data_IF_896362477875
#
_entry.id   IF_896362477875
#
_cell.length_a   1.000
_cell.length_b   1.000
_cell.length_c   1.000
_cell.angle_alpha   90.00
_cell.angle_beta   90.00
_cell.angle_gamma   90.00
#
_symmetry.space_group_name_H-M   'P 1'
#
loop_
_entity.id
_entity.type
_entity.pdbx_description
1 polymer ?
#
# COMPACT_ATOMS: atom_id res chain seq x y z
N UNK A 1 19.97 50.79 -79.81
CA UNK A 1 21.26 50.93 -78.80
C UNK A 1 20.18 51.75 -77.64
N UNK A 2 20.25 50.21 -76.33
CA UNK A 2 20.14 51.22 -75.54
C UNK A 2 19.85 49.40 -74.20
N UNK A 3 20.96 49.50 -73.90
CA UNK A 3 21.86 49.06 -72.30
C UNK A 3 20.47 48.43 -71.63
N UNK A 4 21.28 46.59 -71.67
CA UNK A 4 20.97 45.76 -70.47
C UNK A 4 21.86 45.65 -69.45
N UNK A 5 21.88 46.47 -68.80
CA UNK A 5 22.67 46.01 -67.47
C UNK A 5 22.13 46.41 -65.99
N UNK A 6 21.93 46.00 -65.20
CA UNK A 6 21.50 46.03 -63.54
C UNK A 6 20.44 45.32 -62.99
N UNK A 7 20.44 43.91 -62.97
CA UNK A 7 19.59 43.27 -62.05
C UNK A 7 20.27 41.78 -61.69
N UNK A 8 21.49 42.10 -61.21
CA UNK A 8 22.23 40.48 -60.63
C UNK A 8 22.16 40.81 -59.77
N UNK A 9 22.77 42.23 -58.79
CA UNK A 9 23.16 42.50 -57.81
C UNK A 9 22.47 42.96 -56.46
N UNK A 10 21.16 42.70 -56.76
CA UNK A 10 20.27 43.36 -55.67
C UNK A 10 20.13 41.88 -55.38
N UNK A 11 19.86 40.33 -54.78
CA UNK A 11 19.49 39.12 -54.60
C UNK A 11 20.40 38.54 -54.01
N UNK A 12 22.02 38.86 -53.32
CA UNK A 12 22.43 38.83 -52.93
C UNK A 12 22.39 38.80 -51.41
N UNK A 13 21.76 40.66 -51.08
CA UNK A 13 22.31 40.98 -49.28
C UNK A 13 21.20 40.41 -48.79
N UNK A 14 19.96 39.71 -49.14
CA UNK A 14 18.85 39.66 -48.17
C UNK A 14 18.80 37.76 -47.85
N UNK A 15 19.39 36.95 -48.18
CA UNK A 15 19.37 35.65 -47.27
C UNK A 15 20.25 35.67 -46.33
N UNK A 16 21.21 36.36 -45.74
CA UNK A 16 21.97 35.94 -45.52
C UNK A 16 21.18 35.79 -43.18
N UNK A 17 20.64 37.22 -43.10
CA UNK A 17 20.27 36.97 -42.05
C UNK A 17 19.12 36.26 -41.34
N UNK A 18 18.20 35.47 -42.51
CA UNK A 18 17.21 34.56 -42.16
C UNK A 18 17.41 33.26 -41.93
N UNK A 19 18.67 32.83 -42.22
CA UNK A 19 19.40 31.56 -41.82
C UNK A 19 19.91 31.29 -40.45
N UNK A 20 20.90 32.57 -40.33
CA UNK A 20 21.47 32.83 -38.99
C UNK A 20 20.40 33.09 -37.72
N UNK A 21 19.02 33.29 -38.13
CA UNK A 21 18.01 33.31 -37.04
C UNK A 21 17.24 32.21 -36.76
N UNK A 22 17.39 31.17 -38.25
CA UNK A 22 16.84 29.63 -38.09
C UNK A 22 17.98 28.88 -36.78
N UNK A 23 19.20 29.21 -36.80
CA UNK A 23 20.11 28.12 -36.11
C UNK A 23 20.16 28.79 -34.80
N UNK A 24 19.57 29.92 -34.27
CA UNK A 24 19.86 30.05 -33.17
C UNK A 24 18.60 29.34 -32.02
N UNK A 25 17.32 29.80 -33.08
CA UNK A 25 16.09 28.97 -32.54
C UNK A 25 16.12 27.20 -32.42
N UNK A 26 16.97 26.46 -33.28
CA UNK A 26 17.17 25.43 -33.33
C UNK A 26 18.33 25.27 -32.28
N UNK A 27 18.80 25.42 -31.48
CA UNK A 27 20.17 25.85 -30.49
C UNK A 27 19.46 25.90 -29.44
N UNK A 28 18.53 26.82 -29.01
CA UNK A 28 17.23 27.68 -28.03
C UNK A 28 16.56 26.05 -27.45
N UNK A 29 15.62 25.54 -28.88
CA UNK A 29 14.87 24.80 -28.44
C UNK A 29 15.60 23.06 -27.56
N UNK A 30 16.44 22.98 -28.65
CA UNK A 30 17.57 21.66 -28.41
C UNK A 30 17.97 21.86 -27.01
N UNK A 31 18.65 22.93 -26.33
CA UNK A 31 18.54 23.38 -24.68
C UNK A 31 17.63 23.16 -24.10
N UNK A 32 16.65 23.75 -24.38
CA UNK A 32 14.62 23.42 -23.59
C UNK A 32 14.71 21.86 -23.25
N UNK A 33 14.98 21.34 -23.92
CA UNK A 33 14.39 20.03 -24.19
C UNK A 33 15.23 19.12 -23.42
N UNK A 34 16.89 19.50 -23.39
CA UNK A 34 17.44 18.58 -22.39
C UNK A 34 17.59 19.40 -21.05
N UNK A 35 16.71 19.96 -20.87
CA UNK A 35 16.40 21.01 -19.54
C UNK A 35 15.10 19.68 -19.24
N UNK A 36 14.53 19.76 -19.77
CA UNK A 36 13.23 19.03 -19.43
C UNK A 36 13.29 17.41 -19.01
N UNK A 37 14.51 16.50 -20.06
CA UNK A 37 14.73 15.29 -19.64
C UNK A 37 15.45 15.39 -18.30
N UNK A 38 16.07 16.38 -17.48
CA UNK A 38 17.01 16.17 -16.54
C UNK A 38 16.32 16.08 -15.23
N UNK A 39 14.32 16.59 -15.46
CA UNK A 39 14.12 16.75 -13.97
C UNK A 39 13.33 14.93 -13.95
N UNK A 40 13.32 14.18 -14.63
CA UNK A 40 13.25 12.40 -14.18
C UNK A 40 14.24 12.09 -13.38
N UNK A 41 14.22 12.38 -12.12
CA UNK A 41 15.13 11.94 -10.79
C UNK A 41 13.88 11.22 -10.21
N UNK A 42 13.73 10.37 -10.58
CA UNK A 42 12.67 8.97 -9.73
C UNK A 42 13.39 9.29 -8.23
N UNK A 43 13.04 9.93 -7.67
CA UNK A 43 12.77 10.16 -5.74
C UNK A 43 12.61 8.48 -5.93
N UNK A 44 13.60 7.29 -5.24
CA UNK A 44 13.46 6.27 -4.85
C UNK A 44 12.07 6.12 -3.90
N UNK A 45 11.32 5.74 -3.64
CA UNK A 45 9.98 5.64 -2.69
C UNK A 45 10.34 5.65 -1.13
N UNK A 46 10.54 6.36 -0.43
CA UNK A 46 10.87 5.57 0.60
C UNK A 46 10.11 4.72 0.76
N UNK A 47 10.71 3.25 1.00
CA UNK A 47 10.07 2.68 1.86
C UNK A 47 10.28 2.44 3.44
N UNK A 48 9.03 2.04 4.15
CA UNK A 48 9.14 1.93 5.54
C UNK A 48 8.66 0.47 6.01
N UNK A 49 9.50 0.15 6.97
CA UNK A 49 9.49 -1.19 7.52
C UNK A 49 9.05 -0.75 9.25
N UNK A 50 7.93 -1.41 9.56
CA UNK A 50 7.23 -0.93 10.84
C UNK A 50 6.44 -2.14 11.77
N UNK A 51 6.51 -2.34 12.81
CA UNK A 51 5.71 -2.65 13.54
C UNK A 51 3.86 -2.70 13.49
N UNK A 52 4.16 -1.93 12.93
CA UNK A 52 2.08 -1.21 12.73
C UNK A 52 2.17 -0.06 11.81
N UNK A 53 0.74 -0.19 11.41
CA UNK A 53 0.61 0.95 10.62
C UNK A 53 -0.57 1.90 11.33
N UNK A 54 -0.57 3.03 11.51
CA UNK A 54 -1.20 4.68 12.23
C UNK A 54 -1.92 5.15 10.93
N UNK A 55 -2.71 5.54 10.59
CA UNK A 55 -3.70 6.69 9.69
C UNK A 55 -3.26 8.12 9.94
N UNK A 56 -3.17 8.04 11.31
CA UNK A 56 -2.66 9.15 11.97
C UNK A 56 -1.86 9.37 13.02
N UNK A 57 -0.14 10.09 12.37
CA UNK A 57 0.51 10.21 13.27
C UNK A 57 2.08 9.09 13.69
N UNK A 58 2.74 9.05 14.47
CA UNK A 58 3.06 7.91 14.83
C UNK A 58 2.33 6.78 15.55
N UNK A 59 2.71 5.84 15.60
CA UNK A 59 2.30 4.70 16.36
C UNK A 59 2.99 5.05 18.20
N UNK A 60 1.66 4.46 19.22
CA UNK A 60 1.90 4.69 20.42
C UNK A 60 2.76 3.58 21.10
N UNK A 61 2.28 2.61 20.66
CA UNK A 61 3.76 1.53 21.40
C UNK A 61 5.19 1.18 20.50
N UNK A 62 6.13 1.05 21.46
CA UNK A 62 7.63 0.81 20.56
C UNK A 62 7.20 -0.67 20.26
N UNK A 63 8.46 -1.28 18.89
CA UNK A 63 8.23 -2.15 18.44
C UNK A 63 8.55 -3.34 18.61
N UNK A 64 9.12 -3.01 20.22
CA UNK A 64 9.50 -4.27 21.35
C UNK A 64 8.35 -4.20 22.71
N UNK A 65 7.18 -4.08 22.60
CA UNK A 65 5.90 -3.97 23.78
C UNK A 65 5.49 -5.14 23.92
N UNK A 66 5.53 -5.22 25.17
CA UNK A 66 5.15 -6.75 25.47
C UNK A 66 4.03 -6.98 25.63
N UNK A 67 2.75 -5.71 25.42
CA UNK A 67 1.59 -6.05 25.46
C UNK A 67 1.48 -4.12 25.55
N UNK A 68 -0.18 -4.43 25.49
CA UNK A 68 -1.02 -3.43 24.73
C UNK A 68 -1.35 -3.01 26.61
N UNK A 69 -1.37 -1.07 27.00
CA UNK A 69 -1.45 -0.69 28.11
C UNK A 69 -2.54 -1.28 28.94
N UNK A 70 -3.81 -1.85 28.57
CA UNK A 70 -4.97 -2.14 29.23
C UNK A 70 -5.07 -3.66 29.38
N UNK A 71 -3.85 -4.22 29.24
CA UNK A 71 -3.82 -5.57 29.61
C UNK A 71 -3.14 -5.78 30.76
N UNK A 72 -3.85 -6.59 31.80
CA UNK A 72 -3.39 -6.96 32.35
C UNK A 72 -2.78 -8.80 32.40
N UNK A 73 -1.24 -8.43 32.16
CA UNK A 73 0.03 -9.60 32.06
C UNK A 73 -0.61 -10.25 33.18
N UNK A 74 -0.63 -10.72 34.26
CA UNK A 74 -0.68 -11.45 35.22
C UNK A 74 -2.04 -11.77 35.54
N UNK A 75 -2.43 -11.89 34.61
CA UNK A 75 -4.47 -12.38 34.53
C UNK A 75 -4.24 -13.70 34.51
N UNK A 76 -4.96 -14.72 35.21
CA UNK A 76 -5.13 -15.95 35.05
C UNK A 76 -5.71 -16.65 34.18
N UNK A 77 -4.62 -17.13 33.50
CA UNK A 77 -5.02 -17.72 31.75
C UNK A 77 -5.93 -18.93 31.82
N UNK A 78 -6.89 -19.22 31.24
CA UNK A 78 -8.11 -19.96 31.16
C UNK A 78 -9.35 -19.70 31.93
N UNK A 79 -10.18 -20.57 32.14
CA UNK A 79 -11.49 -20.55 32.94
C UNK A 79 -12.37 -20.72 32.08
N UNK A 80 -13.68 -20.53 32.68
CA UNK A 80 -14.58 -20.19 31.61
C UNK A 80 -15.33 -18.72 32.02
N UNK A 81 -15.51 -18.68 31.01
CA UNK A 81 -16.52 -16.73 30.21
C UNK A 81 -17.46 -17.43 29.40
N UNK A 82 -18.96 -17.01 30.42
CA UNK A 82 -20.29 -17.53 29.61
C UNK A 82 -20.74 -16.27 29.12
N UNK A 83 -21.42 -15.71 28.15
CA UNK A 83 -21.93 -14.54 27.80
C UNK A 83 -23.26 -14.69 27.39
N UNK A 84 -24.35 -13.94 27.34
CA UNK A 84 -25.35 -13.97 26.31
C UNK A 84 -25.26 -14.02 24.88
N UNK A 85 -26.02 -14.34 24.07
CA UNK A 85 -26.20 -13.63 22.59
C UNK A 85 -27.74 -13.58 21.83
N UNK A 86 -27.50 -12.61 21.33
CA UNK A 86 -28.89 -12.71 21.03
C UNK A 86 -29.22 -13.86 19.57
N UNK A 87 -30.28 -14.11 19.27
CA UNK A 87 -30.58 -15.27 18.57
C UNK A 87 -30.29 -16.82 18.38
N UNK A 88 -30.05 -17.15 17.37
CA UNK A 88 -29.61 -18.56 17.10
C UNK A 88 -28.57 -18.38 15.92
N UNK A 89 -27.75 -19.85 16.21
CA UNK A 89 -26.48 -19.54 14.98
C UNK A 89 -26.55 -20.95 14.45
N UNK A 90 -25.82 -21.95 13.60
CA UNK A 90 -26.12 -22.68 12.76
C UNK A 90 -24.42 -22.94 12.17
N UNK A 91 -23.80 -22.00 12.78
CA UNK A 91 -22.24 -21.99 12.32
C UNK A 91 -21.00 -21.32 13.25
N UNK A 92 -20.20 -21.97 13.55
CA UNK A 92 -18.91 -21.45 14.05
C UNK A 92 -18.24 -20.59 13.05
N UNK A 93 -18.22 -20.22 11.49
CA UNK A 93 -17.75 -19.42 10.60
C UNK A 93 -17.94 -18.26 10.59
N UNK A 94 -17.33 -17.32 10.61
CA UNK A 94 -17.88 -15.77 10.39
C UNK A 94 -17.80 -15.73 8.69
N UNK A 95 -17.57 -16.23 7.96
CA UNK A 95 -17.19 -15.96 6.77
C UNK A 95 -18.44 -16.49 5.74
N UNK A 96 -19.57 -17.12 6.47
CA UNK A 96 -20.47 -17.95 5.54
C UNK A 96 -21.35 -16.98 4.74
N UNK A 97 -21.60 -17.41 3.72
CA UNK A 97 -22.58 -16.99 2.91
C UNK A 97 -23.89 -17.05 3.52
N UNK A 98 -24.72 -18.08 3.83
CA UNK A 98 -26.15 -18.26 4.45
C UNK A 98 -26.19 -18.67 5.82
N UNK A 99 -27.35 -18.25 6.61
CA UNK A 99 -27.20 -19.15 7.81
C UNK A 99 -26.49 -18.16 8.88
N UNK A 100 -26.77 -18.50 10.07
CA UNK A 100 -25.93 -17.14 11.28
C UNK A 100 -24.76 -18.03 11.97
N UNK A 101 -24.20 -17.10 11.69
CA UNK A 101 -22.51 -17.34 12.40
C UNK A 101 -23.18 -17.00 13.93
N UNK A 102 -22.34 -17.70 14.76
CA UNK A 102 -22.05 -17.86 16.44
C UNK A 102 -21.66 -15.54 16.68
N UNK A 103 -21.99 -15.30 17.58
CA UNK A 103 -21.84 -14.19 18.07
C UNK A 103 -20.49 -14.16 18.24
N UNK A 104 -19.41 -14.95 18.68
CA UNK A 104 -18.21 -14.79 18.68
C UNK A 104 -17.21 -15.62 17.95
N UNK A 105 -17.69 -16.23 16.71
CA UNK A 105 -17.32 -16.29 15.75
C UNK A 105 -15.91 -15.98 15.14
N UNK A 106 -15.70 -15.09 15.48
CA UNK A 106 -14.27 -13.85 14.82
C UNK A 106 -13.39 -14.33 15.80
N UNK A 107 -13.44 -15.08 17.13
CA UNK A 107 -12.60 -14.95 18.28
C UNK A 107 -11.63 -16.41 17.81
N UNK A 108 -11.74 -17.19 17.13
CA UNK A 108 -11.26 -18.64 16.36
C UNK A 108 -10.73 -18.21 15.25
N UNK A 109 -10.21 -16.83 14.61
CA UNK A 109 -9.81 -16.25 13.66
C UNK A 109 -8.61 -15.23 13.80
N UNK A 110 -7.67 -15.28 13.94
CA UNK A 110 -6.53 -14.58 13.53
C UNK A 110 -5.92 -13.45 12.28
N UNK A 111 -6.08 -12.18 12.91
CA UNK A 111 -5.79 -11.70 11.18
C UNK A 111 -4.12 -11.33 11.01
N UNK A 112 -3.66 -10.90 10.47
CA UNK A 112 -2.20 -10.82 9.63
C UNK A 112 -1.90 -9.18 11.01
N UNK A 113 -2.67 -8.43 11.39
CA UNK A 113 -2.39 -7.13 12.19
C UNK A 113 -4.08 -7.05 12.98
N UNK A 114 -3.57 -6.65 13.96
CA UNK A 114 -4.44 -6.48 14.82
C UNK A 114 -4.73 -4.78 15.37
N UNK A 115 -6.38 -4.04 15.52
CA UNK A 115 -6.42 -2.98 16.14
C UNK A 115 -6.08 -2.74 17.56
N UNK A 116 -6.22 -1.75 18.06
CA UNK A 116 -6.37 -2.00 20.01
C UNK A 116 -7.25 -0.56 20.20
N UNK A 117 -7.43 -0.70 21.15
CA UNK A 117 -8.72 -0.01 22.10
C UNK A 117 -8.06 1.40 22.21
N UNK A 118 -7.01 1.89 22.78
CA UNK A 118 -6.46 2.96 23.18
C UNK A 118 -5.74 3.77 22.39
N UNK A 119 -5.15 3.77 20.89
CA UNK A 119 -5.11 4.39 20.20
C UNK A 119 -6.12 3.40 18.39
N UNK A 120 -7.22 4.85 18.23
CA UNK A 120 -7.76 4.24 16.83
C UNK A 120 -6.75 4.49 16.03
N UNK A 121 -7.72 3.97 14.65
CA UNK A 121 -6.90 3.92 12.97
C UNK A 121 -5.16 3.64 13.37
N UNK A 122 -5.09 2.60 14.14
CA UNK A 122 -3.57 2.34 14.32
C UNK A 122 -3.78 0.43 13.94
N UNK A 123 -2.75 -0.07 13.65
CA UNK A 123 -2.75 -1.76 13.53
C UNK A 123 -1.41 -1.82 13.79
N UNK A 124 -0.95 -2.74 14.83
CA UNK A 124 -0.22 -3.78 15.09
C UNK A 124 0.15 -4.96 14.32
N UNK A 125 1.01 -5.62 14.27
CA UNK A 125 1.62 -6.79 13.61
C UNK A 125 1.17 -7.92 14.78
N UNK A 126 0.12 -8.99 14.38
CA UNK A 126 0.00 -10.06 15.29
C UNK A 126 0.14 -11.28 14.16
N UNK A 127 -0.29 -11.85 13.35
CA UNK A 127 0.49 -12.68 12.40
C UNK A 127 1.69 -12.67 11.57
N UNK A 128 1.45 -11.61 11.39
CA UNK A 128 2.29 -10.33 11.07
C UNK A 128 3.31 -10.03 11.78
N UNK A 129 4.85 -9.69 11.78
CA UNK A 129 5.68 -9.01 13.08
C UNK A 129 6.05 -7.60 12.29
N UNK A 130 5.89 -7.49 11.17
CA UNK A 130 6.20 -6.23 10.52
C UNK A 130 6.06 -5.95 8.69
N UNK A 131 5.52 -4.78 8.37
CA UNK A 131 5.12 -4.34 7.49
C UNK A 131 6.00 -3.75 6.77
N UNK A 132 5.88 -3.78 5.19
CA UNK A 132 7.15 -2.85 4.16
C UNK A 132 5.95 -2.04 3.51
N UNK A 133 6.00 -0.62 3.39
CA UNK A 133 5.18 -0.27 2.18
C UNK A 133 6.14 0.91 1.53
N UNK A 134 5.79 1.75 0.58
CA UNK A 134 6.06 2.94 0.23
C UNK A 134 5.10 4.18 1.21
N UNK A 135 6.14 4.97 0.51
CA UNK A 135 5.23 6.83 1.42
C UNK A 135 3.75 6.80 0.95
N UNK A 136 3.53 6.65 -0.59
CA UNK A 136 2.02 6.48 -0.96
C UNK A 136 1.54 5.33 -0.93
N UNK A 137 1.60 4.48 0.01
CA UNK A 137 0.76 3.48 0.06
C UNK A 137 0.27 2.43 -1.04
N UNK A 138 1.24 2.54 -1.79
CA UNK A 138 0.48 1.80 -3.60
C UNK A 138 0.77 0.20 -3.23
N UNK A 139 1.69 -0.37 -2.02
CA UNK A 139 1.14 -1.86 -1.97
C UNK A 139 2.03 -1.72 -0.42
N UNK A 140 1.73 -3.25 0.26
CA UNK A 140 2.15 -3.84 1.30
C UNK A 140 2.72 -4.88 1.33
N UNK A 141 3.95 -5.01 2.02
CA UNK A 141 4.34 -6.46 2.14
C UNK A 141 4.34 -6.74 3.93
N UNK A 142 3.74 -7.95 3.85
CA UNK A 142 3.83 -8.62 5.46
C UNK A 142 4.96 -9.52 5.46
N UNK A 143 5.81 -9.57 6.68
CA UNK A 143 6.47 -10.79 7.28
C UNK A 143 6.07 -11.06 8.58
N UNK A 144 5.94 -12.43 7.95
CA UNK A 144 5.00 -13.64 8.96
C UNK A 144 5.77 -14.04 10.33
N UNK A 145 5.42 -14.01 11.05
CA UNK A 145 5.79 -14.67 12.07
C UNK A 145 6.37 -16.13 12.08
N UNK A 146 7.71 -16.42 12.19
CA UNK A 146 8.35 -17.73 12.16
C UNK A 146 7.69 -18.34 12.97
N UNK A 147 7.27 -18.17 14.53
CA UNK A 147 6.25 -19.18 15.29
C UNK A 147 4.77 -19.21 15.01
N UNK A 148 4.29 -18.38 14.03
CA UNK A 148 2.54 -18.48 13.76
C UNK A 148 2.29 -20.01 13.36
N UNK A 149 1.35 -20.50 14.02
CA UNK A 149 0.78 -21.62 13.80
C UNK A 149 -0.81 -21.95 14.04
N UNK A 150 -1.76 -22.74 12.91
CA UNK A 150 -2.80 -23.43 13.20
C UNK A 150 -3.08 -23.70 14.64
N UNK A 151 -4.35 -24.00 15.18
CA UNK A 151 -4.51 -24.76 16.50
C UNK A 151 -4.07 -25.70 16.84
N UNK A 152 -3.94 -27.23 15.56
CA UNK A 152 -3.30 -28.02 15.56
C UNK A 152 -1.89 -28.54 15.51
N UNK A 153 -0.93 -26.66 15.58
CA UNK A 153 0.29 -27.15 15.97
C UNK A 153 1.19 -27.21 14.18
N UNK A 154 0.23 -27.09 13.14
CA UNK A 154 0.80 -27.29 11.68
C UNK A 154 1.04 -26.09 11.54
N UNK A 155 2.80 -24.78 10.73
CA UNK A 155 3.07 -24.11 10.76
C UNK A 155 2.27 -23.13 10.22
N UNK A 156 2.00 -21.70 9.78
CA UNK A 156 1.41 -20.92 8.95
C UNK A 156 1.95 -20.34 7.98
N UNK A 157 1.92 -20.32 7.03
CA UNK A 157 2.95 -19.78 5.58
C UNK A 157 2.04 -18.73 4.79
N UNK A 158 2.55 -17.86 4.16
CA UNK A 158 2.61 -17.00 3.70
C UNK A 158 1.41 -17.26 2.19
N UNK A 159 1.44 -18.69 1.28
CA UNK A 159 0.74 -19.57 1.14
C UNK A 159 -0.87 -19.78 1.84
N UNK A 160 -1.34 -19.95 2.86
CA UNK A 160 -2.10 -20.57 3.37
C UNK A 160 -2.85 -18.83 3.85
N UNK A 161 -2.06 -17.68 3.27
CA UNK A 161 -2.79 -16.40 3.99
C UNK A 161 -2.98 -16.08 2.48
N UNK A 162 -2.25 -16.35 1.27
CA UNK A 162 -2.71 -16.28 0.47
C UNK A 162 -4.23 -16.59 -0.67
N UNK A 163 -3.95 -18.22 0.12
CA UNK A 163 -5.66 -19.20 0.30
C UNK A 163 -6.61 -18.72 0.65
N UNK A 164 -6.14 -17.96 1.99
CA UNK A 164 -7.30 -17.39 2.48
C UNK A 164 -8.30 -16.42 1.89
N UNK A 165 -7.49 -15.36 1.62
CA UNK A 165 -7.86 -14.22 0.72
C UNK A 165 -8.20 -14.66 -0.18
N UNK A 166 -7.96 -15.81 -1.42
CA UNK A 166 -8.15 -15.82 -2.65
C UNK A 166 -10.15 -16.81 -2.69
N UNK A 167 -9.92 -17.27 -1.70
CA UNK A 167 -11.10 -18.19 -1.16
C UNK A 167 -12.55 -16.96 -0.89
N UNK A 168 -11.78 -15.55 0.00
CA UNK A 168 -12.86 -15.10 0.44
C UNK A 168 -13.32 -13.88 -0.76
N UNK A 169 -12.58 -13.99 -1.63
CA UNK A 169 -12.43 -12.96 -2.89
C UNK A 169 -13.60 -13.77 -3.79
N UNK A 170 -12.90 -15.09 -4.34
CA UNK A 170 -14.13 -15.72 -5.36
C UNK A 170 -14.85 -16.09 -4.57
N UNK A 171 -14.91 -16.68 -3.42
CA UNK A 171 -16.73 -17.60 -2.56
C UNK A 171 -16.75 -16.66 -1.75
N UNK A 172 -16.33 -15.53 -0.88
CA UNK A 172 -17.00 -15.09 0.03
C UNK A 172 -17.99 -13.97 -0.22
N UNK A 173 -18.52 -12.90 0.93
CA UNK A 173 -19.34 -12.56 0.55
C UNK A 173 -19.09 -10.64 -0.51
N UNK A 174 -19.99 -10.45 -0.99
CA UNK A 174 -19.41 -9.46 -2.07
C UNK A 174 -18.63 -8.16 -1.93
N UNK A 175 -18.88 -7.90 -0.25
CA UNK A 175 -18.34 -6.99 0.15
C UNK A 175 -16.78 -7.12 0.32
N UNK A 176 -16.63 -8.01 0.16
CA UNK A 176 -15.10 -8.50 -0.04
C UNK A 176 -14.03 -7.76 -1.25
N UNK A 177 -15.04 -8.08 -2.42
CA UNK A 177 -14.70 -7.91 -3.67
C UNK A 177 -14.47 -6.23 -3.78
N UNK A 178 -15.44 -5.58 -2.75
CA UNK A 178 -15.55 -3.85 -2.63
C UNK A 178 -14.15 -3.47 -1.65
N UNK A 179 -13.80 -3.96 -1.07
CA UNK A 179 -12.81 -3.40 0.25
C UNK A 179 -11.71 -3.95 -0.13
N UNK A 180 -11.25 -4.85 -0.91
CA UNK A 180 -9.96 -5.10 -1.56
C UNK A 180 -10.01 -4.87 -2.72
#
# INVERSE_FOLDING_TARGET
MRSKQNTSVKRAAQTAPVIALRFLGLLGFSLIAVLWLAKSTFAADKIITSHGISSFGELKYPANFPHFDYVNPDAPKGGEFTTWGFGTFDSLSPYILKGNSGSLATVFFDTLMTGNADEPDSMYGLVAHTVEYPEDRSWVIFHMRPEAQFADGTPLSAEDVVFSYNVLFEKGRPTFKVTF
#
